data_IF_445511945771
#
_entry.id   IF_445511945771
#
_cell.length_a   1.000
_cell.length_b   1.000
_cell.length_c   1.000
_cell.angle_alpha   90.00
_cell.angle_beta   90.00
_cell.angle_gamma   90.00
#
_symmetry.space_group_name_H-M   'P 1'
#
loop_
_entity.id
_entity.type
_entity.pdbx_description
1 polymer ?
#
# COMPACT_ATOMS: atom_id res chain seq x y z
N UNK A 1 0.10 4.90 6.94
CA UNK A 1 0.49 3.56 6.86
C UNK A 1 1.53 3.38 5.98
N UNK A 2 2.13 3.07 6.24
CA UNK A 2 4.04 3.35 5.82
C UNK A 2 3.74 1.56 4.45
N UNK A 3 4.13 1.77 3.33
CA UNK A 3 3.72 0.42 2.44
C UNK A 3 5.54 -0.26 2.59
N UNK A 4 5.49 -1.60 2.97
CA UNK A 4 6.87 -2.11 3.00
C UNK A 4 7.22 -3.07 2.11
N UNK A 5 7.71 -2.61 0.89
CA UNK A 5 8.73 -3.19 0.42
C UNK A 5 9.78 -4.15 0.33
N UNK A 6 9.87 -5.33 -0.41
CA UNK A 6 11.03 -6.14 -0.74
C UNK A 6 11.70 -6.36 -1.69
N UNK A 7 12.93 -6.42 -2.31
CA UNK A 7 13.42 -6.90 -3.72
C UNK A 7 13.48 -8.39 -3.73
N UNK A 8 12.43 -8.98 -5.00
CA UNK A 8 12.07 -10.23 -5.00
C UNK A 8 12.65 -10.19 -6.86
N UNK A 9 12.99 -11.60 -7.54
CA UNK A 9 13.72 -11.41 -8.10
C UNK A 9 14.01 -10.23 -9.34
N UNK A 10 15.35 -9.36 -7.84
CA UNK A 10 15.07 -7.96 -8.74
C UNK A 10 14.45 -6.69 -8.81
N UNK A 11 12.95 -7.01 -8.68
CA UNK A 11 11.74 -6.01 -8.53
C UNK A 11 11.80 -6.02 -7.17
N UNK A 12 11.15 -4.66 -6.85
CA UNK A 12 10.39 -3.94 -5.82
C UNK A 12 9.08 -4.36 -5.69
N UNK A 13 8.54 -5.09 -4.64
CA UNK A 13 7.56 -5.75 -4.08
C UNK A 13 6.83 -5.14 -2.90
N UNK A 14 5.74 -5.28 -2.82
CA UNK A 14 4.85 -5.59 -1.54
C UNK A 14 5.14 -6.34 -0.56
N UNK A 15 5.70 -6.03 0.79
CA UNK A 15 6.13 -7.02 1.35
C UNK A 15 4.97 -7.58 2.10
N UNK A 16 3.96 -9.14 1.75
CA UNK A 16 3.02 -9.54 2.83
C UNK A 16 3.82 -11.11 3.38
N UNK A 17 3.07 -11.75 4.50
CA UNK A 17 3.39 -12.68 5.05
C UNK A 17 4.75 -12.73 5.55
N UNK A 18 4.96 -13.88 6.15
CA UNK A 18 6.52 -14.51 6.29
C UNK A 18 7.85 -14.98 5.03
N UNK A 19 8.66 -14.52 5.68
CA UNK A 19 10.04 -14.70 4.21
C UNK A 19 11.07 -14.65 4.98
N UNK A 20 12.12 -15.57 4.36
CA UNK A 20 13.59 -15.90 4.64
C UNK A 20 14.37 -14.61 4.71
N UNK A 21 15.12 -14.24 5.49
CA UNK A 21 15.74 -12.84 5.00
C UNK A 21 16.91 -13.48 5.82
N UNK A 22 18.33 -12.89 5.14
CA UNK A 22 19.92 -12.48 5.99
C UNK A 22 19.55 -11.16 7.12
N UNK A 23 19.86 -11.57 8.32
CA UNK A 23 20.41 -10.39 9.04
C UNK A 23 21.73 -10.63 9.38
N UNK A 24 22.34 -9.84 10.02
CA UNK A 24 23.87 -9.71 10.82
C UNK A 24 23.22 -9.92 11.59
N UNK A 25 23.83 -10.47 12.83
CA UNK A 25 24.20 -10.19 14.70
C UNK A 25 25.75 -10.35 14.48
N UNK A 26 25.70 -9.50 15.54
CA UNK A 26 27.35 -9.38 16.26
C UNK A 26 27.41 -9.73 17.41
N UNK A 27 26.18 -10.64 18.03
CA UNK A 27 26.75 -11.35 19.12
C UNK A 27 25.63 -12.39 19.44
N UNK A 28 26.42 -13.34 20.50
CA UNK A 28 26.32 -14.90 20.60
C UNK A 28 26.37 -14.99 21.84
N UNK A 29 25.36 -16.00 22.41
CA UNK A 29 25.03 -16.11 23.85
C UNK A 29 26.23 -17.37 24.36
N UNK A 30 27.08 -17.01 25.11
CA UNK A 30 27.85 -18.21 25.59
C UNK A 30 27.55 -19.19 26.64
N UNK A 31 27.63 -20.06 26.50
CA UNK A 31 27.00 -21.15 27.72
C UNK A 31 28.09 -21.65 28.33
N UNK A 32 28.48 -21.29 29.62
CA UNK A 32 29.40 -22.16 30.57
C UNK A 32 29.00 -23.33 31.26
N UNK A 33 30.12 -23.81 31.25
CA UNK A 33 30.10 -25.33 32.33
C UNK A 33 28.92 -25.61 33.40
N UNK A 34 29.07 -24.44 34.20
CA UNK A 34 28.37 -23.91 34.92
C UNK A 34 26.55 -23.61 34.91
N UNK A 35 26.24 -23.38 33.64
CA UNK A 35 24.96 -23.25 33.08
C UNK A 35 24.89 -21.61 33.17
N UNK A 36 25.56 -20.99 33.20
CA UNK A 36 25.49 -18.98 33.31
C UNK A 36 25.56 -19.12 31.98
N UNK A 37 24.66 -18.29 31.22
CA UNK A 37 24.41 -17.99 30.26
C UNK A 37 24.94 -16.25 30.05
N UNK A 38 25.95 -15.68 29.05
CA UNK A 38 26.23 -14.71 28.63
C UNK A 38 26.81 -14.05 27.35
N UNK A 39 25.78 -12.99 26.98
CA UNK A 39 25.48 -12.26 25.81
C UNK A 39 27.08 -11.57 25.57
N UNK A 40 27.63 -11.90 24.45
CA UNK A 40 29.15 -11.72 24.22
C UNK A 40 28.82 -11.66 22.90
N UNK A 41 29.64 -9.86 22.54
CA UNK A 41 29.93 -9.55 21.51
C UNK A 41 31.25 -10.62 19.91
N UNK A 42 30.80 -10.46 19.01
CA UNK A 42 31.62 -11.10 17.69
C UNK A 42 31.71 -10.21 16.29
N UNK A 43 32.58 -10.81 15.97
CA UNK A 43 32.23 -10.16 14.88
C UNK A 43 31.13 -10.55 13.66
N UNK A 44 30.45 -9.80 13.20
CA UNK A 44 29.02 -9.75 12.54
C UNK A 44 29.10 -10.95 11.21
N UNK A 45 28.11 -11.67 12.27
CA UNK A 45 27.75 -12.77 11.00
C UNK A 45 26.73 -12.77 10.34
N UNK A 46 25.89 -13.55 8.79
CA UNK A 46 24.71 -13.50 8.88
C UNK A 46 23.98 -14.79 9.20
N UNK A 47 22.95 -14.81 9.83
CA UNK A 47 21.69 -15.85 10.21
C UNK A 47 20.46 -15.32 8.99
N UNK A 48 19.92 -16.88 9.10
CA UNK A 48 18.56 -16.38 8.54
C UNK A 48 17.60 -16.34 9.46
N UNK A 49 16.61 -15.48 9.31
CA UNK A 49 15.37 -15.40 10.18
C UNK A 49 14.14 -14.94 9.23
N UNK A 50 13.06 -15.51 9.90
CA UNK A 50 11.72 -15.30 9.32
C UNK A 50 10.93 -14.46 9.75
N UNK A 51 10.76 -13.49 8.83
CA UNK A 51 10.15 -12.40 9.06
C UNK A 51 8.72 -11.92 8.37
N UNK A 52 7.44 -11.73 9.13
CA UNK A 52 6.49 -11.49 8.42
C UNK A 52 6.31 -10.02 8.08
N UNK A 53 5.99 -9.75 7.02
CA UNK A 53 5.87 -8.45 6.48
C UNK A 53 4.61 -7.45 6.72
N UNK A 54 3.73 -7.82 7.20
CA UNK A 54 2.63 -7.49 7.90
C UNK A 54 2.84 -7.07 9.08
N UNK A 55 3.63 -7.60 9.87
CA UNK A 55 3.89 -7.35 11.46
C UNK A 55 4.99 -6.28 11.33
N UNK A 56 6.11 -6.85 10.33
CA UNK A 56 7.37 -5.55 10.60
C UNK A 56 6.34 -4.09 10.21
N UNK A 57 5.63 -3.69 9.30
CA UNK A 57 4.81 -2.70 8.92
C UNK A 57 4.33 -2.00 10.48
N UNK A 58 3.53 -2.80 10.73
CA UNK A 58 2.92 -2.47 12.01
C UNK A 58 4.19 -1.98 13.36
N UNK A 59 5.13 -2.80 13.14
CA UNK A 59 6.49 -2.75 13.65
C UNK A 59 6.65 -0.95 13.93
N UNK A 60 7.06 -0.84 12.54
CA UNK A 60 7.69 0.43 12.29
C UNK A 60 6.77 1.62 12.21
N UNK A 61 5.44 1.37 11.46
CA UNK A 61 4.32 2.46 12.05
C UNK A 61 4.18 2.70 13.42
N UNK A 62 4.38 1.55 14.61
CA UNK A 62 4.64 2.07 15.90
C UNK A 62 5.65 2.38 16.37
N UNK A 63 6.62 3.00 15.84
CA UNK A 63 8.20 3.44 16.26
C UNK A 63 8.59 2.48 16.66
N UNK A 64 8.74 1.24 16.85
CA UNK A 64 9.67 0.01 17.56
C UNK A 64 10.91 -0.03 16.63
N UNK A 65 10.64 -0.09 15.50
CA UNK A 65 12.09 -0.06 14.56
C UNK A 65 12.02 1.26 13.82
N UNK A 66 13.30 1.27 14.02
CA UNK A 66 13.82 2.52 12.90
C UNK A 66 13.53 2.44 11.97
N UNK A 67 13.89 3.05 10.49
CA UNK A 67 14.30 2.71 9.37
C UNK A 67 15.42 2.02 8.64
N UNK A 68 16.59 2.53 9.70
CA UNK A 68 18.20 1.41 9.67
C UNK A 68 17.53 0.12 9.83
N UNK A 69 16.87 -0.18 10.74
CA UNK A 69 16.81 -1.68 10.88
C UNK A 69 15.98 -2.85 10.32
N UNK A 70 14.61 -1.88 9.65
CA UNK A 70 13.98 -1.90 8.51
C UNK A 70 14.98 -2.49 7.17
N UNK A 71 15.69 -1.82 7.01
CA UNK A 71 16.66 -1.87 5.88
C UNK A 71 17.69 -2.64 5.59
N UNK A 72 18.25 -3.14 7.14
CA UNK A 72 19.08 -4.52 7.55
C UNK A 72 18.12 -5.69 7.37
N UNK A 73 17.19 -5.37 7.04
CA UNK A 73 16.27 -6.51 6.88
C UNK A 73 15.93 -6.83 4.95
N UNK A 74 16.51 -6.08 4.49
CA UNK A 74 16.15 -5.86 2.94
C UNK A 74 15.17 -5.30 2.65
N UNK A 75 14.72 -4.66 3.49
CA UNK A 75 13.41 -3.76 3.16
C UNK A 75 13.26 -2.09 3.32
N UNK A 76 12.39 -1.95 2.50
CA UNK A 76 12.29 -0.51 1.90
C UNK A 76 10.92 0.34 2.22
N UNK A 77 10.74 1.49 3.20
CA UNK A 77 9.46 2.34 3.12
C UNK A 77 9.40 2.86 1.76
N UNK A 78 8.48 2.57 0.74
CA UNK A 78 7.98 3.23 -0.14
C UNK A 78 7.17 4.20 0.08
N UNK A 79 7.67 5.39 -0.64
CA UNK A 79 6.86 6.72 -1.05
C UNK A 79 5.88 6.73 -1.83
N UNK A 80 4.67 6.49 -1.33
CA UNK A 80 3.26 6.35 -1.66
C UNK A 80 3.10 7.83 -3.05
N UNK A 81 2.28 7.61 -3.94
CA UNK A 81 2.20 7.93 -4.87
C UNK A 81 0.80 9.09 -4.82
N UNK A 82 1.05 9.82 -5.22
CA UNK A 82 -0.06 11.36 -5.30
C UNK A 82 -0.89 11.33 -6.39
N UNK A 83 -1.92 11.17 -6.83
CA UNK A 83 -3.06 11.04 -8.02
C UNK A 83 -2.81 12.39 -8.94
N UNK A 84 -2.30 13.08 -9.27
CA UNK A 84 -2.55 14.42 -10.32
C UNK A 84 -3.82 14.91 -10.08
N UNK A 85 -4.55 16.10 -9.91
CA UNK A 85 -6.05 16.32 -10.02
C UNK A 85 -6.43 16.24 -11.66
N UNK A 86 -7.49 15.78 -11.81
CA UNK A 86 -8.08 15.29 -13.29
C UNK A 86 -7.96 13.47 -13.01
N UNK A 87 -7.19 13.32 -13.34
CA UNK A 87 -6.86 11.67 -13.08
C UNK A 87 -7.24 10.71 -12.29
N UNK A 88 -7.42 9.77 -12.70
CA UNK A 88 -7.72 8.35 -11.82
C UNK A 88 -6.69 7.45 -12.03
N UNK A 89 -6.02 7.17 -11.05
CA UNK A 89 -5.52 5.34 -11.17
C UNK A 89 -5.85 4.37 -11.78
N UNK A 90 -5.25 3.56 -12.79
CA UNK A 90 -5.78 2.48 -13.23
C UNK A 90 -4.92 1.42 -13.11
N UNK A 91 -5.25 -0.03 -12.39
CA UNK A 91 -4.23 -1.20 -12.40
C UNK A 91 -3.99 -1.20 -11.31
N UNK A 92 -2.42 -1.74 -10.90
CA UNK A 92 -2.17 -2.48 -9.82
C UNK A 92 -0.88 -1.17 -9.24
N UNK A 93 -0.52 -1.29 -8.54
CA UNK A 93 1.06 -0.77 -7.95
C UNK A 93 1.71 -1.49 -8.32
N UNK A 94 3.54 -0.45 -9.33
CA UNK A 94 4.47 -0.57 -9.38
C UNK A 94 5.66 -0.08 -8.27
N UNK A 95 6.69 -0.53 -8.08
CA UNK A 95 7.83 0.24 -7.19
C UNK A 95 8.55 0.17 -8.17
N UNK A 96 9.38 1.30 -7.90
CA UNK A 96 10.96 1.81 -8.23
C UNK A 96 11.70 2.36 -7.98
N UNK A 97 13.08 2.08 -7.34
CA UNK A 97 14.33 2.99 -6.91
C UNK A 97 14.23 4.19 -8.04
N UNK A 98 14.05 5.13 -7.06
CA UNK A 98 14.19 7.19 -7.63
C UNK A 98 15.29 7.19 -6.83
N UNK A 99 16.57 7.71 -7.50
CA UNK A 99 17.71 8.33 -6.84
C UNK A 99 17.33 7.78 -5.27
N UNK A 100 17.63 6.21 -4.95
CA UNK A 100 17.77 5.89 -3.68
C UNK A 100 16.45 5.46 -3.20
N UNK A 101 15.31 6.22 -3.59
CA UNK A 101 14.28 6.29 -2.42
C UNK A 101 12.96 5.16 -4.00
N UNK A 102 12.51 4.51 -3.13
CA UNK A 102 11.84 3.78 -3.74
C UNK A 102 10.17 4.23 -3.60
N UNK A 103 9.72 4.51 -4.61
CA UNK A 103 8.42 4.89 -5.15
C UNK A 103 7.42 4.34 -5.36
N UNK A 104 6.23 4.48 -4.83
CA UNK A 104 4.76 3.84 -5.67
C UNK A 104 4.46 4.52 -6.86
N UNK A 105 4.11 3.68 -8.05
CA UNK A 105 3.42 4.26 -9.13
C UNK A 105 2.50 3.37 -9.79
N UNK A 106 1.76 3.75 -10.38
CA UNK A 106 0.62 3.84 -10.78
C UNK A 106 0.32 4.15 -12.44
N UNK A 107 -0.27 3.27 -13.11
CA UNK A 107 -0.88 3.37 -14.74
C UNK A 107 -1.73 4.78 -14.10
N UNK A 108 -2.09 5.95 -14.96
CA UNK A 108 -3.23 6.98 -14.89
C UNK A 108 -3.88 7.26 -16.39
N UNK A 109 -5.25 7.65 -16.23
CA UNK A 109 -5.55 8.17 -16.72
C UNK A 109 -6.65 9.37 -16.90
N UNK A 110 -7.40 10.18 -17.65
CA UNK A 110 -8.10 11.01 -16.99
C UNK A 110 -9.54 10.66 -16.92
N UNK A 111 -9.92 11.13 -15.87
CA UNK A 111 -11.14 11.45 -15.14
C UNK A 111 -12.62 11.59 -16.29
N UNK A 112 -13.45 10.65 -17.17
CA UNK A 112 -14.24 11.37 -17.70
C UNK A 112 -14.79 12.71 -17.21
N UNK A 113 -15.46 13.57 -18.15
CA UNK A 113 -16.12 14.77 -17.91
C UNK A 113 -16.98 14.25 -17.70
N UNK A 114 -18.23 14.61 -16.46
CA UNK A 114 -18.95 14.33 -16.07
C UNK A 114 -19.83 14.60 -16.74
N UNK A 115 -21.40 13.93 -17.01
CA UNK A 115 -22.46 13.71 -17.91
C UNK A 115 -22.91 15.21 -17.89
N UNK A 116 -23.16 15.88 -18.23
CA UNK A 116 -24.29 17.07 -18.33
C UNK A 116 -25.74 16.79 -17.62
N UNK A 117 -25.83 17.66 -16.54
CA UNK A 117 -27.00 17.48 -15.78
C UNK A 117 -27.87 17.39 -16.59
N UNK A 118 -29.20 16.95 -16.28
CA UNK A 118 -30.51 16.27 -17.02
C UNK A 118 -30.81 17.43 -17.45
N UNK A 119 -31.38 18.20 -18.51
CA UNK A 119 -32.51 18.99 -18.02
C UNK A 119 -33.51 18.84 -17.19
N UNK A 120 -34.07 19.98 -16.61
CA UNK A 120 -35.56 19.88 -15.95
C UNK A 120 -36.90 19.30 -16.19
N UNK A 121 -37.01 19.12 -17.85
CA UNK A 121 -37.71 18.61 -18.92
C UNK A 121 -37.47 16.83 -18.91
N UNK A 122 -35.94 16.51 -18.40
CA UNK A 122 -35.42 14.87 -18.72
C UNK A 122 -35.58 14.78 -17.64
N UNK A 123 -35.29 15.34 -16.35
CA UNK A 123 -35.78 15.17 -14.89
C UNK A 123 -36.91 15.02 -14.63
N UNK A 124 -37.68 15.62 -15.28
CA UNK A 124 -39.54 15.59 -15.17
C UNK A 124 -39.57 14.50 -16.09
N UNK A 125 -39.50 14.04 -17.20
CA UNK A 125 -39.50 12.49 -18.31
C UNK A 125 -39.23 11.79 -17.30
N UNK A 126 -38.24 11.68 -16.95
CA UNK A 126 -37.49 10.39 -16.16
C UNK A 126 -38.75 10.16 -14.69
N UNK A 127 -39.03 11.22 -13.77
CA UNK A 127 -39.57 11.09 -12.65
C UNK A 127 -41.32 10.53 -13.17
N UNK A 128 -41.44 10.61 -14.17
CA UNK A 128 -42.77 10.61 -14.47
C UNK A 128 -42.98 9.00 -14.90
N UNK A 129 -41.76 8.72 -16.21
CA UNK A 129 -41.82 7.48 -16.41
C UNK A 129 -41.26 6.46 -14.96
N UNK A 130 -41.03 6.61 -14.22
CA UNK A 130 -41.31 5.67 -12.77
C UNK A 130 -42.66 5.23 -12.33
N UNK A 131 -43.26 6.09 -12.45
CA UNK A 131 -44.59 5.95 -12.31
C UNK A 131 -45.80 5.17 -13.59
N UNK A 132 -44.64 5.37 -14.46
CA UNK A 132 -45.61 5.30 -15.54
C UNK A 132 -46.48 5.97 -16.22
N UNK A 133 -45.92 7.06 -16.40
CA UNK A 133 -46.78 8.87 -16.74
C UNK A 133 -46.36 9.32 -17.41
N UNK A 134 -46.84 9.96 -18.45
CA UNK A 134 -46.50 11.24 -19.27
C UNK A 134 -46.65 12.70 -18.73
N UNK A 135 -45.81 13.52 -19.62
CA UNK A 135 -46.02 15.02 -19.66
C UNK A 135 -47.70 15.06 -19.54
N UNK A 136 -48.43 14.47 -20.57
CA UNK A 136 -49.77 14.55 -21.17
C UNK A 136 -50.73 14.08 -20.23
N UNK A 137 -50.01 13.20 -19.57
CA UNK A 137 -51.17 12.56 -18.25
C UNK A 137 -51.38 13.73 -17.01
N UNK A 138 -49.82 14.43 -16.65
CA UNK A 138 -49.93 15.37 -15.66
C UNK A 138 -50.77 16.71 -16.38
N UNK A 139 -50.76 16.53 -17.65
CA UNK A 139 -51.60 18.63 -18.06
C UNK A 139 -53.06 17.68 -18.45
N UNK A 140 -53.64 16.58 -18.07
CA UNK A 140 -54.71 16.60 -18.24
C UNK A 140 -55.31 16.01 -16.63
N UNK A 141 -54.16 15.84 -15.38
CA UNK A 141 -54.49 15.79 -14.52
C UNK A 141 -54.85 17.51 -13.51
N UNK A 142 -54.48 18.19 -14.17
CA UNK A 142 -54.01 19.95 -13.39
C UNK A 142 -55.52 20.97 -14.88
N UNK A 143 -55.79 20.47 -15.41
CA UNK A 143 -56.82 21.20 -16.46
C UNK A 143 -58.02 20.85 -15.25
#
# INVERSE_FOLDING_TARGET
>A
MSIIVCKIDDVWQEWHGYRTVQKMVSTYTAVYGDGRQVETQCDPYPIEVQIDGDRLQEIYDQGIWSLEEVEAVGAKIALPFEVPEGMQIVGDPTYADVDGIVRQMFAIEAVPPAPPEPSPEQKLDRLLGEYGLTKEDLRGLLA
#
